data_IF_640991392645
#
_entry.id   IF_640991392645
#
_cell.length_a   1.000
_cell.length_b   1.000
_cell.length_c   1.000
_cell.angle_alpha   90.00
_cell.angle_beta   90.00
_cell.angle_gamma   90.00
#
_symmetry.space_group_name_H-M   'P 1'
#
loop_
_entity.id
_entity.type
_entity.pdbx_description
1 polymer ?
#
# COMPACT_ATOMS: atom_id res chain seq x y z
N UNK A 1 0.04 3.39 10.33
CA UNK A 1 1.05 4.82 10.53
C UNK A 1 2.11 3.22 10.97
N UNK A 2 2.18 2.34 11.18
CA UNK A 2 3.59 1.17 12.16
C UNK A 2 3.91 0.57 10.81
N UNK A 3 2.81 0.21 10.23
CA UNK A 3 3.19 -0.34 8.37
C UNK A 3 3.84 0.41 7.18
N UNK A 4 3.64 1.55 7.43
CA UNK A 4 4.13 2.71 6.22
C UNK A 4 5.65 2.91 7.05
N UNK A 5 6.08 3.11 8.82
CA UNK A 5 7.17 3.05 9.42
C UNK A 5 8.01 1.81 8.95
N UNK A 6 7.51 0.84 9.13
CA UNK A 6 8.51 -0.45 8.75
C UNK A 6 8.88 -0.26 7.46
N UNK A 7 7.84 -0.67 5.97
CA UNK A 7 8.03 -0.18 4.63
C UNK A 7 9.10 0.65 4.82
N UNK A 8 9.28 1.64 4.87
CA UNK A 8 10.26 3.06 4.80
C UNK A 8 11.50 2.60 5.58
N UNK A 9 11.29 1.38 6.62
CA UNK A 9 12.97 1.61 7.29
C UNK A 9 13.87 0.05 6.93
N UNK A 10 13.05 -0.25 5.31
CA UNK A 10 13.20 -1.13 4.81
C UNK A 10 14.58 -0.58 3.71
N UNK A 11 14.85 0.57 3.68
CA UNK A 11 15.67 1.70 3.35
C UNK A 11 16.00 1.45 1.26
N UNK A 12 14.53 0.29 0.69
CA UNK A 12 14.44 0.15 -0.40
C UNK A 12 14.68 1.58 -1.59
N UNK A 13 13.89 2.43 -0.66
CA UNK A 13 13.38 3.97 -1.55
C UNK A 13 13.12 4.19 -2.76
N UNK A 14 13.08 5.24 -3.33
CA UNK A 14 12.60 5.44 -4.71
C UNK A 14 12.45 4.61 -5.68
N UNK A 15 11.95 4.05 -6.53
CA UNK A 15 12.52 2.86 -7.58
C UNK A 15 13.60 1.61 -7.45
N UNK A 16 13.58 1.80 -5.77
CA UNK A 16 14.06 0.39 -5.79
C UNK A 16 16.40 1.08 -5.59
N UNK A 17 16.67 2.38 -5.24
CA UNK A 17 17.37 2.93 -5.82
C UNK A 17 18.03 3.28 -4.58
N UNK A 18 17.33 2.82 -3.16
CA UNK A 18 18.12 2.90 -1.86
C UNK A 18 17.41 4.21 -1.63
N UNK A 19 17.04 4.75 -0.46
CA UNK A 19 16.74 6.06 0.25
C UNK A 19 15.88 5.62 1.68
N UNK A 20 15.10 6.82 2.05
CA UNK A 20 14.31 6.82 3.42
C UNK A 20 12.88 6.56 2.97
N UNK A 21 12.26 7.19 1.98
CA UNK A 21 11.34 6.64 1.24
C UNK A 21 10.79 6.27 0.39
N UNK A 22 10.24 4.56 1.00
CA UNK A 22 10.24 3.58 0.03
C UNK A 22 8.78 4.05 -0.48
N UNK A 23 7.62 4.11 0.46
CA UNK A 23 5.90 4.54 0.41
C UNK A 23 5.84 5.75 0.61
N UNK A 24 4.68 6.16 0.43
CA UNK A 24 3.69 7.80 0.61
C UNK A 24 2.89 7.84 1.37
N UNK A 25 2.07 5.94 1.35
CA UNK A 25 1.04 6.18 2.25
C UNK A 25 0.99 4.43 2.31
N UNK A 26 0.07 3.50 3.19
CA UNK A 26 -0.28 2.46 3.10
C UNK A 26 -1.40 1.96 4.12
N UNK A 27 -2.30 1.69 3.05
CA UNK A 27 -4.19 1.43 3.28
C UNK A 27 -4.07 -0.05 3.67
N UNK A 28 -4.92 -0.62 4.65
CA UNK A 28 -5.28 -1.92 4.99
C UNK A 28 -6.44 -1.64 5.25
N UNK A 29 -7.30 -2.55 4.22
CA UNK A 29 -8.67 -2.92 4.16
C UNK A 29 -8.63 -4.70 4.82
N UNK A 30 -9.62 -4.96 5.79
CA UNK A 30 -10.17 -5.77 6.46
C UNK A 30 -11.20 -6.41 5.80
N UNK A 31 -11.48 -7.59 5.78
CA UNK A 31 -12.96 -8.25 5.79
C UNK A 31 -12.86 -9.73 6.07
N UNK A 32 -14.10 -10.14 6.77
CA UNK A 32 -14.19 -11.57 7.10
C UNK A 32 -13.76 -12.88 6.16
N UNK A 33 -13.37 -13.85 6.73
CA UNK A 33 -12.48 -14.90 5.91
C UNK A 33 -13.23 -15.89 6.77
N UNK A 34 -13.28 -17.07 5.67
CA UNK A 34 -13.49 -18.68 6.74
C UNK A 34 -12.22 -19.19 7.49
N UNK A 35 -12.60 -19.40 8.73
CA UNK A 35 -11.74 -19.88 9.92
C UNK A 35 -10.03 -20.49 9.25
N UNK A 36 -10.57 -21.24 8.36
CA UNK A 36 -9.58 -22.16 7.74
C UNK A 36 -8.67 -21.66 6.38
N UNK A 37 -9.09 -20.46 6.15
CA UNK A 37 -8.09 -20.24 4.98
C UNK A 37 -8.18 -18.39 5.77
N UNK A 38 -7.12 -17.71 5.34
CA UNK A 38 -6.81 -16.15 5.79
C UNK A 38 -6.50 -15.45 4.15
N UNK A 39 -6.77 -15.04 3.42
CA UNK A 39 -6.74 -14.43 1.84
C UNK A 39 -5.99 -13.11 2.24
N UNK A 40 -4.37 -13.05 1.86
CA UNK A 40 -3.88 -11.76 1.69
C UNK A 40 -3.59 -11.28 0.69
N UNK A 41 -3.71 -10.14 -0.08
CA UNK A 41 -3.35 -9.64 -1.00
C UNK A 41 -3.10 -8.08 -0.75
N UNK A 42 -1.81 -7.35 -2.11
CA UNK A 42 -1.21 -6.37 -1.72
C UNK A 42 -1.03 -5.81 -2.61
N UNK A 43 -1.50 -4.55 -3.01
CA UNK A 43 -1.73 -3.48 -3.96
C UNK A 43 -0.76 -2.61 -4.05
N UNK A 44 -0.01 -2.63 -4.88
CA UNK A 44 1.19 -1.21 -5.03
C UNK A 44 0.45 -0.57 -6.17
N UNK A 45 0.59 1.22 -5.30
CA UNK A 45 0.54 2.47 -6.47
C UNK A 45 1.40 2.92 -7.62
N UNK A 46 2.00 2.79 -8.55
CA UNK A 46 3.37 3.63 -9.38
C UNK A 46 3.16 5.15 -8.89
N UNK A 47 4.09 5.73 -9.32
CA UNK A 47 4.27 6.93 -8.98
C UNK A 47 2.72 8.30 -9.81
N UNK A 48 2.70 7.10 -10.75
CA UNK A 48 1.97 7.61 -11.74
C UNK A 48 -0.17 7.57 -11.25
N UNK A 49 0.09 7.19 -9.82
CA UNK A 49 -1.00 7.12 -9.57
C UNK A 49 -2.03 7.71 -9.46
N UNK A 50 -3.52 7.56 -10.23
CA UNK A 50 -4.65 8.78 -10.52
C UNK A 50 -5.51 8.62 -10.63
N UNK A 51 -6.40 8.66 -9.83
CA UNK A 51 -7.81 8.45 -10.04
C UNK A 51 -9.04 10.00 -9.87
N UNK A 52 -10.32 9.67 -10.13
CA UNK A 52 -11.08 10.26 -10.38
C UNK A 52 -12.95 9.99 -9.36
N UNK A 53 -13.26 10.47 -8.76
CA UNK A 53 -15.13 10.31 -8.68
C UNK A 53 -15.87 11.07 -9.21
N UNK A 54 -16.77 10.75 -9.74
CA UNK A 54 -17.75 11.57 -10.93
C UNK A 54 -19.11 10.77 -10.41
N UNK A 55 -20.24 11.92 -10.01
CA UNK A 55 -21.52 11.49 -9.52
C UNK A 55 -21.98 11.62 -10.97
N UNK A 56 -22.58 10.59 -11.15
CA UNK A 56 -23.72 10.65 -11.94
C UNK A 56 -25.13 10.90 -12.04
N UNK A 57 -26.24 11.71 -12.18
CA UNK A 57 -27.57 12.34 -11.94
C UNK A 57 -28.25 11.19 -12.57
#
# INVERSE_FOLDING_TARGET
AELLAAVNALGIGPAGMGGRTTALAVHVETAPCHIAALPVAVALGCCAMRSAVVDVA
#
